data_IF_186181279012
#
_entry.id   IF_186181279012
#
_cell.length_a   1.000
_cell.length_b   1.000
_cell.length_c   1.000
_cell.angle_alpha   90.00
_cell.angle_beta   90.00
_cell.angle_gamma   90.00
#
_symmetry.space_group_name_H-M   'P 1'
#
loop_
_entity.id
_entity.type
_entity.pdbx_description
1 polymer ?
#
# COMPACT_ATOMS: atom_id res chain seq x y z
N UNK A 1 -5.24 -11.68 39.80
CA UNK A 1 -6.40 -12.62 38.86
C UNK A 1 -6.05 -12.01 37.52
N UNK A 2 -6.17 -12.95 36.13
CA UNK A 2 -5.31 -11.76 35.00
C UNK A 2 -7.09 -11.31 34.49
N UNK A 3 -7.18 -10.05 33.94
CA UNK A 3 -7.84 -9.74 32.83
C UNK A 3 -8.38 -11.05 31.56
N UNK A 4 -8.48 -11.55 31.88
CA UNK A 4 -9.33 -12.45 30.72
C UNK A 4 -9.96 -11.48 29.75
N UNK A 5 -9.06 -11.04 29.12
CA UNK A 5 -9.91 -9.90 27.69
C UNK A 5 -10.82 -11.11 27.24
N UNK A 6 -12.44 -10.64 27.17
CA UNK A 6 -13.52 -11.28 26.48
C UNK A 6 -13.13 -11.03 25.27
N UNK A 7 -12.52 -12.29 24.66
CA UNK A 7 -12.25 -12.31 23.17
C UNK A 7 -13.84 -12.32 22.28
N UNK A 8 -14.16 -11.63 21.54
CA UNK A 8 -15.12 -11.84 20.50
C UNK A 8 -15.26 -12.74 20.06
N UNK A 9 -16.02 -13.50 19.64
CA UNK A 9 -15.71 -15.01 18.77
C UNK A 9 -16.71 -15.02 17.42
N UNK A 10 -15.83 -15.19 15.76
CA UNK A 10 -16.97 -14.68 15.08
C UNK A 10 -17.18 -16.26 13.95
N UNK A 11 -18.26 -16.51 13.65
CA UNK A 11 -18.14 -17.58 12.66
C UNK A 11 -17.64 -17.25 11.08
N UNK A 12 -16.42 -17.87 10.74
CA UNK A 12 -16.26 -16.92 9.25
C UNK A 12 -17.33 -17.97 8.32
N UNK A 13 -17.25 -17.26 7.30
CA UNK A 13 -17.56 -18.63 6.00
C UNK A 13 -16.18 -18.49 5.42
N UNK A 14 -15.96 -19.95 5.41
CA UNK A 14 -14.74 -20.62 4.00
C UNK A 14 -15.46 -21.07 3.19
N UNK A 15 -14.41 -20.84 2.18
CA UNK A 15 -14.10 -21.92 0.88
C UNK A 15 -13.89 -23.47 1.42
N UNK A 16 -14.54 -24.56 0.64
CA UNK A 16 -13.68 -25.97 1.24
C UNK A 16 -12.51 -26.35 1.09
N UNK A 17 -11.63 -25.24 0.16
CA UNK A 17 -10.54 -25.29 -0.37
C UNK A 17 -9.50 -24.51 0.74
N UNK A 18 -10.37 -23.09 1.16
CA UNK A 18 -9.84 -21.98 2.13
C UNK A 18 -9.53 -22.86 3.27
N UNK A 19 -10.58 -23.82 3.48
CA UNK A 19 -10.48 -24.67 5.39
C UNK A 19 -9.10 -25.63 5.28
N UNK A 20 -9.50 -26.38 3.77
CA UNK A 20 -8.03 -27.35 3.96
C UNK A 20 -6.79 -26.99 4.02
N UNK A 21 -6.89 -25.42 3.39
CA UNK A 21 -5.47 -25.06 3.51
C UNK A 21 -5.04 -24.80 5.17
N UNK A 22 -5.70 -23.78 5.56
CA UNK A 22 -5.76 -23.22 7.20
C UNK A 22 -5.66 -24.60 7.68
N UNK A 23 -6.08 -25.58 7.89
CA UNK A 23 -5.84 -27.07 8.57
C UNK A 23 -4.70 -27.50 8.37
N UNK A 24 -4.26 -27.71 7.13
CA UNK A 24 -2.94 -28.00 6.93
C UNK A 24 -1.76 -26.83 7.24
N UNK A 25 -2.12 -25.83 7.54
CA UNK A 25 -1.02 -24.89 8.19
C UNK A 25 -0.84 -24.92 8.98
N UNK A 26 -2.01 -25.48 10.29
CA UNK A 26 -2.35 -24.81 11.79
C UNK A 26 -1.46 -26.46 12.26
N UNK A 27 -1.77 -27.75 11.54
CA UNK A 27 -0.80 -28.54 11.68
C UNK A 27 0.46 -28.48 11.84
N UNK A 28 1.06 -28.17 10.76
CA UNK A 28 2.42 -27.90 10.48
C UNK A 28 3.30 -26.87 11.03
N UNK A 29 2.11 -25.99 12.19
CA UNK A 29 2.55 -24.90 12.93
C UNK A 29 2.46 -25.17 14.59
N UNK A 30 2.06 -26.75 14.06
CA UNK A 30 1.42 -27.41 16.02
C UNK A 30 0.59 -26.17 16.24
N UNK A 31 -0.39 -25.37 15.51
CA UNK A 31 -1.45 -24.74 16.44
C UNK A 31 -2.46 -25.07 15.90
N UNK A 32 -3.68 -24.49 16.97
CA UNK A 32 -5.28 -24.94 16.59
C UNK A 32 -5.51 -24.28 15.50
N UNK A 33 -6.39 -24.11 14.36
CA UNK A 33 -7.24 -23.64 13.24
C UNK A 33 -7.66 -22.42 13.45
N UNK A 34 -8.30 -22.13 14.66
CA UNK A 34 -8.13 -20.41 15.04
C UNK A 34 -7.26 -19.97 15.30
N UNK A 35 -6.09 -20.34 15.99
CA UNK A 35 -5.10 -19.72 16.60
C UNK A 35 -3.68 -19.29 15.01
N UNK A 36 -4.07 -20.50 13.75
CA UNK A 36 -3.61 -20.25 12.80
C UNK A 36 -4.27 -18.59 12.29
N UNK A 37 -5.64 -18.91 12.13
CA UNK A 37 -6.30 -17.46 11.42
C UNK A 37 -5.87 -16.32 12.35
N UNK A 38 -5.85 -16.79 13.37
CA UNK A 38 -5.67 -15.27 14.16
C UNK A 38 -4.02 -14.54 13.63
N UNK A 39 -3.14 -15.18 14.00
CA UNK A 39 -1.72 -14.94 13.91
C UNK A 39 -1.84 -14.79 12.07
N UNK A 40 -2.42 -15.40 11.43
CA UNK A 40 -2.43 -14.88 10.08
C UNK A 40 -3.16 -13.72 9.71
N UNK A 41 -3.84 -12.98 10.52
CA UNK A 41 -4.58 -11.72 10.48
C UNK A 41 -3.55 -10.92 10.87
N UNK A 42 -2.85 -11.18 12.58
CA UNK A 42 -2.31 -10.25 12.70
C UNK A 42 -0.77 -10.16 12.16
N UNK A 43 -0.46 -10.94 11.32
CA UNK A 43 1.08 -11.35 10.45
C UNK A 43 0.33 -10.10 9.20
N UNK A 44 -0.88 -10.15 8.83
CA UNK A 44 -1.29 -9.47 7.60
C UNK A 44 -1.35 -8.09 7.99
N UNK A 45 -1.64 -7.80 8.88
CA UNK A 45 -1.68 -6.37 9.99
C UNK A 45 -0.25 -5.72 10.22
N UNK A 46 0.53 -6.52 10.96
CA UNK A 46 2.07 -6.28 10.54
C UNK A 46 2.54 -5.97 9.83
N UNK A 47 2.70 -7.01 8.39
CA UNK A 47 3.14 -6.54 6.89
C UNK A 47 2.66 -5.28 6.58
N UNK A 48 1.71 -4.62 6.61
CA UNK A 48 0.98 -3.47 6.51
C UNK A 48 1.69 -2.81 7.16
N UNK A 49 2.05 -2.59 8.05
CA UNK A 49 2.28 -1.91 9.22
C UNK A 49 3.79 -1.71 9.24
N UNK A 50 4.59 -2.70 8.79
CA UNK A 50 5.79 -2.88 8.32
C UNK A 50 6.72 -2.12 7.03
N UNK A 51 5.26 -2.42 5.96
CA UNK A 51 5.69 -1.32 5.27
C UNK A 51 5.93 -0.23 4.97
N UNK A 52 5.77 0.59 6.21
CA UNK A 52 5.59 1.66 6.67
C UNK A 52 6.94 2.66 6.33
N UNK A 53 8.18 2.37 6.05
CA UNK A 53 9.42 2.67 5.59
C UNK A 53 8.84 3.39 4.23
N UNK A 54 8.27 4.34 4.34
CA UNK A 54 8.23 4.89 2.78
C UNK A 54 9.17 5.21 2.18
N UNK A 55 9.38 4.52 0.73
CA UNK A 55 10.62 4.81 -0.44
C UNK A 55 10.66 6.07 -0.74
N UNK A 56 11.24 6.60 -0.33
CA UNK A 56 11.77 8.27 0.06
C UNK A 56 12.92 8.19 -1.33
N UNK A 57 12.24 9.13 -2.72
CA UNK A 57 13.38 9.40 -3.63
C UNK A 57 13.27 11.11 -3.50
N UNK A 58 14.59 11.56 -3.79
CA UNK A 58 14.37 13.04 -4.28
C UNK A 58 15.57 12.87 -5.45
N UNK A 59 14.36 13.87 -6.60
CA UNK A 59 15.19 14.18 -8.17
C UNK A 59 15.33 14.93 -8.19
N UNK A 60 16.41 15.80 -8.90
CA UNK A 60 16.48 17.28 -9.21
C UNK A 60 16.04 17.59 -11.00
N UNK A 61 15.31 17.94 -10.90
CA UNK A 61 14.24 18.76 -12.26
C UNK A 61 14.92 19.45 -13.41
N UNK A 62 15.04 19.17 -14.63
CA UNK A 62 15.59 20.00 -15.61
C UNK A 62 15.37 22.02 -15.42
N UNK A 63 13.93 22.16 -14.65
CA UNK A 63 13.64 23.34 -14.63
C UNK A 63 14.37 23.82 -12.93
N UNK A 64 15.06 23.46 -12.23
CA UNK A 64 15.58 23.62 -11.19
C UNK A 64 15.00 23.65 -9.73
N UNK A 65 13.20 22.71 -10.15
CA UNK A 65 13.05 22.40 -8.93
C UNK A 65 13.23 21.05 -8.41
N UNK A 66 13.11 20.85 -6.81
CA UNK A 66 13.13 19.20 -6.89
C UNK A 66 12.11 18.89 -6.70
N UNK A 67 12.15 17.34 -7.22
CA UNK A 67 11.02 16.27 -6.54
C UNK A 67 11.04 15.53 -5.77
N UNK A 68 10.26 15.12 -4.36
CA UNK A 68 10.01 14.49 -3.86
C UNK A 68 9.29 13.41 -4.29
N UNK A 69 9.50 12.03 -4.22
CA UNK A 69 8.85 11.01 -4.55
C UNK A 69 8.77 9.92 -3.30
N UNK A 70 7.57 9.75 -2.44
CA UNK A 70 7.03 8.71 -1.12
C UNK A 70 6.16 8.12 -1.06
N UNK A 71 6.47 7.08 -0.18
CA UNK A 71 4.69 6.15 -0.30
C UNK A 71 5.02 4.78 -0.18
N UNK A 72 4.35 4.34 -0.34
CA UNK A 72 4.50 2.33 0.19
C UNK A 72 4.95 1.74 -1.18
N UNK A 73 4.17 2.41 -2.29
CA UNK A 73 4.25 1.57 -3.52
C UNK A 73 5.41 2.33 -4.56
N UNK A 74 6.04 3.51 -3.81
CA UNK A 74 7.19 4.04 -4.74
C UNK A 74 8.55 2.70 -5.23
N UNK A 75 8.70 1.78 -4.22
CA UNK A 75 9.48 0.95 -4.82
C UNK A 75 9.16 -0.08 -5.79
N UNK A 76 7.71 -0.46 -5.90
CA UNK A 76 7.30 -1.11 -7.00
C UNK A 76 6.85 -0.50 -8.00
N UNK A 77 7.05 0.83 -8.45
CA UNK A 77 7.14 1.34 -9.33
C UNK A 77 8.27 1.66 -10.41
N UNK A 78 8.41 1.02 -11.44
CA UNK A 78 9.75 1.21 -12.14
C UNK A 78 8.76 2.02 -13.07
N UNK A 79 9.34 3.18 -13.16
CA UNK A 79 8.40 4.33 -14.04
C UNK A 79 9.31 5.60 -13.79
N UNK A 80 9.18 6.46 -14.77
CA UNK A 80 10.18 8.07 -14.83
C UNK A 80 9.73 9.10 -14.36
N UNK A 81 10.41 8.91 -12.80
CA UNK A 81 9.68 10.18 -12.19
C UNK A 81 10.67 11.89 -12.66
N UNK A 82 11.12 12.20 -13.80
CA UNK A 82 11.43 13.01 -13.73
C UNK A 82 11.12 13.67 -15.26
N UNK A 83 9.67 12.90 -15.39
CA UNK A 83 8.56 13.86 -16.74
C UNK A 83 7.60 14.64 -15.93
N UNK A 84 6.92 15.65 -16.57
CA UNK A 84 5.85 16.27 -15.86
C UNK A 84 4.53 15.75 -15.71
N UNK A 85 4.08 16.40 -14.25
CA UNK A 85 3.09 15.70 -13.21
C UNK A 85 2.12 15.00 -14.26
N UNK A 86 1.75 16.01 -15.14
CA UNK A 86 0.32 15.40 -16.17
C UNK A 86 0.87 13.77 -16.74
N UNK A 87 1.58 13.47 -17.07
CA UNK A 87 2.44 12.24 -17.55
C UNK A 87 2.49 11.42 -16.49
N UNK A 88 3.50 11.76 -15.70
CA UNK A 88 3.51 10.96 -14.18
C UNK A 88 2.38 10.39 -13.74
N UNK A 89 0.89 11.65 -14.03
CA UNK A 89 -0.37 10.94 -13.11
C UNK A 89 -0.46 9.73 -14.14
N UNK A 90 -0.70 9.60 -15.55
CA UNK A 90 -1.00 8.73 -16.34
C UNK A 90 -0.74 7.42 -15.75
N UNK A 91 1.26 7.31 -16.14
CA UNK A 91 1.88 6.03 -15.53
C UNK A 91 1.27 5.60 -14.17
N UNK A 92 1.25 6.49 -12.81
CA UNK A 92 1.27 5.98 -11.94
C UNK A 92 -0.58 5.65 -11.84
N UNK A 93 -1.60 5.76 -12.81
CA UNK A 93 -3.04 5.19 -13.04
C UNK A 93 -2.69 3.98 -13.83
N UNK A 94 -1.82 3.92 -14.83
CA UNK A 94 -1.47 2.73 -15.12
C UNK A 94 -0.63 1.05 -14.57
N UNK A 95 -0.03 2.00 -13.54
CA UNK A 95 0.51 0.68 -12.37
C UNK A 95 -0.25 0.13 -11.79
N UNK A 96 -1.18 1.46 -11.24
CA UNK A 96 -2.29 0.81 -10.14
C UNK A 96 -3.45 0.48 -10.97
N UNK A 97 -3.86 0.28 -12.10
CA UNK A 97 -4.86 -0.95 -12.76
C UNK A 97 -4.15 -1.83 -12.73
N UNK A 98 -2.75 -2.16 -13.42
CA UNK A 98 -1.55 -3.47 -13.41
C UNK A 98 -1.84 -3.97 -11.97
N UNK A 99 -1.36 -3.29 -10.53
CA UNK A 99 -1.16 -3.85 -9.35
C UNK A 99 -2.72 -4.19 -8.95
N UNK A 100 -3.99 -3.79 -9.41
CA UNK A 100 -4.84 -4.43 -9.30
C UNK A 100 -5.59 -5.50 -10.08
N UNK A 101 -5.16 -5.83 -11.15
CA UNK A 101 -5.59 -6.74 -11.63
C UNK A 101 -4.96 -7.96 -11.43
N UNK A 102 -3.47 -7.94 -10.16
CA UNK A 102 -2.66 -9.12 -9.89
C UNK A 102 -3.34 -10.42 -9.24
N UNK A 103 -2.66 -11.46 -9.66
CA UNK A 103 -3.65 -12.61 -8.96
C UNK A 103 -2.69 -12.43 -7.52
N UNK A 104 -2.34 -12.02 -7.16
CA UNK A 104 -2.18 -11.91 -5.71
C UNK A 104 -3.44 -11.04 -4.69
N UNK A 105 -3.75 -12.18 -3.84
CA UNK A 105 -4.72 -11.75 -3.32
C UNK A 105 -4.28 -10.40 -2.31
N UNK A 106 -3.04 -10.35 -1.22
CA UNK A 106 -2.57 -9.02 -0.92
C UNK A 106 -2.91 -7.92 -1.99
N UNK A 107 -2.50 -8.14 -3.10
CA UNK A 107 -2.55 -6.84 -3.50
C UNK A 107 -4.82 -6.40 -4.31
N UNK A 108 -4.97 -7.29 -4.57
CA UNK A 108 -6.98 -7.74 -4.64
C UNK A 108 -7.29 -6.47 -3.34
N UNK A 109 -7.00 -7.52 -2.38
CA UNK A 109 -7.51 -6.74 -0.78
C UNK A 109 -7.39 -5.32 -0.41
N UNK A 110 -5.90 -4.99 -0.82
CA UNK A 110 -5.43 -3.40 -1.29
C UNK A 110 -6.50 -2.70 -1.71
N UNK A 111 -7.25 -3.05 -2.80
CA UNK A 111 -7.70 -2.06 -3.45
C UNK A 111 -9.39 -2.64 -3.39
N UNK A 112 -9.97 -3.55 -2.04
CA UNK A 112 -11.49 -3.94 -1.93
C UNK A 112 -11.80 -2.82 -1.36
N UNK A 113 -13.18 -2.52 -2.04
CA UNK A 113 -14.03 -1.41 -1.45
C UNK A 113 -13.53 0.23 -1.85
N UNK A 114 -12.25 0.02 -1.81
CA UNK A 114 -11.75 1.51 -2.41
C UNK A 114 -12.22 2.33 -3.50
N UNK A 115 -12.28 3.34 -3.55
CA UNK A 115 -12.53 4.01 -4.79
C UNK A 115 -11.22 4.95 -4.79
N UNK A 116 -10.53 4.19 -5.69
CA UNK A 116 -9.15 5.01 -5.71
C UNK A 116 -8.82 5.79 -6.90
N UNK A 117 -8.62 7.06 -6.83
CA UNK A 117 -8.30 8.11 -8.05
C UNK A 117 -6.94 8.94 -7.43
N UNK A 118 -5.67 9.20 -8.78
CA UNK A 118 -4.88 10.35 -8.23
C UNK A 118 -5.65 11.86 -8.67
N UNK A 119 -5.27 12.63 -7.44
CA UNK A 119 -5.49 14.09 -6.96
C UNK A 119 -4.33 14.54 -7.54
N UNK A 120 -4.32 15.53 -8.28
CA UNK A 120 -2.96 16.28 -9.13
C UNK A 120 -3.48 17.47 -8.74
N UNK A 121 -2.82 17.93 -7.76
CA UNK A 121 -2.83 19.93 -7.37
C UNK A 121 -1.46 20.18 -8.50
N UNK A 122 -1.18 21.79 -8.60
CA UNK A 122 -0.34 22.30 -9.17
C UNK A 122 0.96 21.46 -9.30
N UNK A 123 1.44 21.79 -7.75
CA UNK A 123 2.88 21.28 -7.68
C UNK A 123 3.24 19.45 -7.08
N UNK A 124 1.79 18.90 -7.17
CA UNK A 124 1.67 17.14 -6.45
C UNK A 124 0.98 16.51 -7.20
N UNK A 125 1.31 15.83 -7.42
CA UNK A 125 0.06 14.44 -7.19
C UNK A 125 0.08 13.06 -6.37
N UNK A 126 -0.97 13.08 -5.99
CA UNK A 126 -1.21 11.45 -4.92
C UNK A 126 -2.44 10.75 -4.92
N UNK A 127 -1.91 9.64 -4.74
CA UNK A 127 -2.75 8.39 -4.58
C UNK A 127 -4.03 8.72 -3.42
N UNK A 128 -5.17 9.26 -3.85
CA UNK A 128 -6.31 9.20 -2.76
C UNK A 128 -7.80 8.14 -3.15
N UNK A 129 -8.06 7.99 -1.71
CA UNK A 129 -9.37 7.05 -1.42
C UNK A 129 -10.39 8.52 -1.30
N UNK A 130 -11.70 8.30 -2.51
CA UNK A 130 -13.02 9.38 -2.23
C UNK A 130 -13.15 9.03 -0.86
N UNK A 131 -13.13 10.41 -0.24
CA UNK A 131 -13.61 10.41 1.11
C UNK A 131 -13.03 10.15 2.02
N UNK A 132 -11.68 9.70 2.39
CA UNK A 132 -10.64 9.49 3.68
C UNK A 132 -9.99 10.31 2.86
N UNK A 133 -9.00 10.33 1.38
CA UNK A 133 -8.13 11.66 1.79
C UNK A 133 -6.38 10.34 1.35
N UNK A 134 -5.31 11.02 1.60
CA UNK A 134 -4.42 10.05 1.22
C UNK A 134 -3.95 8.88 1.48
N UNK A 135 -3.98 7.84 0.42
CA UNK A 135 -3.44 6.56 1.00
C UNK A 135 -1.93 6.04 1.41
N UNK A 136 -0.95 6.96 1.37
CA UNK A 136 0.30 7.16 1.45
C UNK A 136 0.66 6.24 0.49
N UNK A 137 0.39 5.98 -0.79
CA UNK A 137 1.03 4.62 -1.85
C UNK A 137 1.72 5.44 -2.33
N UNK A 138 1.86 6.57 -3.54
CA UNK A 138 2.86 7.33 -3.81
C UNK A 138 1.81 8.80 -3.69
N UNK A 139 3.29 9.59 -3.73
CA UNK A 139 2.78 11.00 -3.07
C UNK A 139 4.16 11.53 -4.40
N UNK A 140 3.95 12.82 -5.04
CA UNK A 140 5.01 13.31 -5.53
C UNK A 140 4.78 15.10 -5.39
N UNK A 141 5.90 15.33 -5.15
CA UNK A 141 5.49 17.06 -4.74
C UNK A 141 6.76 17.78 -5.45
N UNK A 142 6.34 18.76 -6.11
CA UNK A 142 7.53 19.87 -6.72
C UNK A 142 7.81 20.50 -5.44
N UNK A 143 9.21 21.34 -5.41
CA UNK A 143 9.44 22.21 -4.64
C UNK A 143 10.66 22.85 -5.30
N UNK A 144 10.54 24.44 -5.80
CA UNK A 144 11.25 25.02 -5.89
C UNK A 144 12.76 25.34 -4.84
N UNK A 145 13.49 25.06 -5.24
CA UNK A 145 14.94 25.44 -4.49
C UNK A 145 15.91 26.58 -4.97
N UNK A 146 15.98 27.80 -4.33
CA UNK A 146 17.19 28.53 -4.66
C UNK A 146 18.45 27.88 -5.25
N UNK A 147 18.78 28.13 -5.79
CA UNK A 147 20.51 28.03 -6.07
C UNK A 147 21.42 27.89 -4.48
N UNK A 148 21.95 27.08 -4.48
CA UNK A 148 23.07 27.12 -2.90
C UNK A 148 23.76 28.44 -3.48
N UNK A 149 23.93 29.59 -2.73
CA UNK A 149 25.09 30.74 -2.90
C UNK A 149 26.24 29.69 -3.00
N UNK A 150 27.48 29.41 -2.83
CA UNK A 150 28.91 28.66 -3.02
C UNK A 150 29.28 29.82 -1.89
#
# INVERSE_FOLDING_TARGET
MTDTHKTVQYQLRLSPELREKLRQSAEQQNRSMNADIVARLEDSFEAENRSSLANLKIIHLPNGNKRYVFGKLVGAFDIDYTQNLTDLKKDVENCLDILRKSKQLKHRLMFLNKNIHIHQGANHIDVVESGVGTLNWVIVEDHWQPPKEN
#
